data_IF_910796119105
#
_entry.id   IF_910796119105
#
_cell.length_a   1.000
_cell.length_b   1.000
_cell.length_c   1.000
_cell.angle_alpha   90.00
_cell.angle_beta   90.00
_cell.angle_gamma   90.00
#
_symmetry.space_group_name_H-M   'P 1'
#
loop_
_entity.id
_entity.type
_entity.pdbx_description
1 polymer ?
#
# COMPACT_ATOMS: atom_id res chain seq x y z
N UNK A 1 -20.76 -8.45 0.30
CA UNK A 1 -20.05 -7.64 -0.13
C UNK A 1 -18.51 -7.92 0.10
N UNK A 2 -17.79 -7.39 -0.56
CA UNK A 2 -15.76 -7.35 -0.40
C UNK A 2 -15.65 -6.34 1.14
N UNK A 3 -15.78 -6.93 1.99
CA UNK A 3 -15.30 -5.77 3.23
C UNK A 3 -13.87 -5.70 2.79
N UNK A 4 -13.47 -4.60 3.18
CA UNK A 4 -12.45 -3.92 4.05
C UNK A 4 -11.66 -4.48 4.64
N UNK A 5 -10.23 -4.53 4.37
CA UNK A 5 -9.30 -5.76 5.17
C UNK A 5 -8.98 -5.12 6.54
N UNK A 6 -9.04 -5.51 7.68
CA UNK A 6 -8.68 -4.62 9.16
C UNK A 6 -7.35 -5.10 8.94
N UNK A 7 -6.21 -3.85 9.32
CA UNK A 7 -4.73 -3.64 10.11
C UNK A 7 -4.53 -3.78 10.93
N UNK A 8 -4.06 -4.62 11.78
CA UNK A 8 -3.20 -3.46 12.74
C UNK A 8 -1.64 -2.98 12.16
N UNK A 9 -1.55 -1.79 12.83
CA UNK A 9 -0.01 -1.57 11.91
C UNK A 9 0.95 -1.66 13.02
N UNK A 10 2.03 -2.24 13.09
CA UNK A 10 3.11 -2.46 14.49
C UNK A 10 4.68 -1.75 13.63
N UNK A 11 4.80 -0.79 14.60
CA UNK A 11 5.91 -0.16 13.94
C UNK A 11 6.06 1.00 14.98
N UNK A 12 7.91 1.01 15.38
CA UNK A 12 8.16 1.88 16.55
C UNK A 12 8.31 3.57 15.65
N UNK A 13 9.17 3.64 14.72
CA UNK A 13 9.25 5.03 13.85
C UNK A 13 7.72 4.98 13.48
N UNK A 14 7.41 6.75 14.31
CA UNK A 14 6.52 7.66 14.51
C UNK A 14 6.05 8.17 12.53
N UNK A 15 6.88 8.25 12.23
CA UNK A 15 7.03 8.67 10.79
C UNK A 15 6.37 8.02 10.04
N UNK A 16 7.06 6.57 9.87
CA UNK A 16 6.96 5.46 8.81
C UNK A 16 5.41 4.71 9.40
N UNK A 17 5.44 4.71 10.80
CA UNK A 17 3.61 4.43 11.02
C UNK A 17 2.83 5.46 10.60
N UNK A 18 2.98 6.80 10.37
CA UNK A 18 1.48 8.15 10.03
C UNK A 18 1.65 7.62 8.59
N UNK A 19 2.76 7.59 8.06
CA UNK A 19 2.65 7.68 6.96
C UNK A 19 2.28 6.04 6.07
N UNK A 20 2.17 5.05 6.46
CA UNK A 20 1.53 3.71 6.60
C UNK A 20 -0.03 4.04 6.47
N UNK A 21 -0.02 4.47 7.90
CA UNK A 21 -1.36 4.77 7.99
C UNK A 21 -2.06 5.34 7.42
N UNK A 22 -1.65 6.71 7.10
CA UNK A 22 -2.19 7.46 6.12
C UNK A 22 -2.47 6.68 4.46
N UNK A 23 -1.69 6.09 4.30
CA UNK A 23 -1.56 5.28 2.95
C UNK A 23 -3.05 3.94 2.89
N UNK A 24 -2.83 3.30 4.11
CA UNK A 24 -3.63 2.09 4.17
C UNK A 24 -4.89 2.96 4.50
N UNK A 25 -5.16 3.98 5.03
CA UNK A 25 -6.78 4.83 5.66
C UNK A 25 -7.42 5.31 4.07
N UNK A 26 -6.76 5.77 3.20
CA UNK A 26 -6.79 6.31 2.73
C UNK A 26 -7.24 5.04 1.18
N UNK A 27 -7.19 3.97 1.39
CA UNK A 27 -7.12 2.94 0.12
C UNK A 27 -8.65 2.13 0.51
N UNK A 28 -9.23 1.72 -0.23
CA UNK A 28 -10.42 1.42 -0.47
C UNK A 28 -10.69 -0.30 0.22
N UNK A 29 -9.48 -1.29 0.02
CA UNK A 29 -9.19 -2.27 0.34
C UNK A 29 -8.77 -2.09 2.13
N UNK A 30 -8.54 -1.18 2.15
CA UNK A 30 -7.70 -1.67 3.75
C UNK A 30 -8.54 -0.58 4.64
N UNK A 31 -8.43 -1.35 6.61
CA UNK A 31 -8.78 -0.30 7.30
C UNK A 31 -8.18 -0.01 8.37
N UNK A 32 -7.18 0.74 8.82
CA UNK A 32 -6.52 0.38 9.95
C UNK A 32 -7.29 0.72 11.25
N UNK A 33 -7.27 -0.37 12.01
CA UNK A 33 -8.00 -0.97 13.09
C UNK A 33 -6.86 -0.45 14.46
N UNK A 34 -5.68 -0.33 14.33
CA UNK A 34 -4.58 -0.33 15.72
C UNK A 34 -3.52 0.30 15.15
N UNK A 35 -3.10 1.15 15.71
CA UNK A 35 -1.41 1.50 15.30
C UNK A 35 -0.94 1.09 16.65
N UNK A 36 0.33 0.64 16.32
CA UNK A 36 1.13 0.47 17.89
C UNK A 36 2.83 0.41 17.67
N UNK A 37 2.81 1.63 18.48
CA UNK A 37 4.53 1.38 18.70
C UNK A 37 5.25 1.05 19.42
N UNK A 38 4.75 -0.06 20.73
CA UNK A 38 5.43 -0.12 21.48
C UNK A 38 4.83 -1.74 22.20
N UNK A 39 5.56 -2.21 22.77
CA UNK A 39 4.95 -3.65 23.35
C UNK A 39 4.15 -3.69 24.13
N UNK A 40 3.69 -3.52 25.08
CA UNK A 40 2.65 -3.47 26.10
C UNK A 40 1.35 -2.81 25.60
N UNK A 41 1.37 -2.40 24.22
CA UNK A 41 -0.12 -1.74 23.60
C UNK A 41 -0.42 -3.09 22.96
N UNK A 42 0.56 -3.83 22.10
CA UNK A 42 0.40 -4.89 21.22
C UNK A 42 -0.38 -5.91 22.01
N UNK A 43 -0.32 -6.68 23.12
CA UNK A 43 -0.37 -7.08 23.52
C UNK A 43 -2.77 -7.46 23.83
N UNK A 44 -2.51 -6.26 24.62
CA UNK A 44 -3.79 -5.68 24.56
C UNK A 44 -4.83 -5.45 23.71
N UNK A 45 -4.41 -5.11 22.62
CA UNK A 45 -4.93 -5.40 21.50
C UNK A 45 -5.36 -6.35 20.61
N UNK A 46 -3.98 -7.22 20.63
CA UNK A 46 -4.39 -8.63 20.21
C UNK A 46 -5.01 -9.37 21.01
N UNK A 47 -5.13 -9.29 22.20
CA UNK A 47 -6.06 -10.02 23.20
C UNK A 47 -7.47 -9.48 23.77
N UNK A 48 -8.14 -8.46 22.79
CA UNK A 48 -9.49 -7.72 22.34
C UNK A 48 -10.48 -8.78 21.76
N UNK A 49 -11.39 -9.39 22.33
CA UNK A 49 -12.32 -10.42 21.26
C UNK A 49 -12.82 -9.25 20.38
N UNK A 50 -13.35 -7.97 20.52
CA UNK A 50 -14.19 -7.25 19.29
C UNK A 50 -13.16 -6.60 18.03
N UNK A 51 -11.80 -7.16 18.29
CA UNK A 51 -11.13 -6.46 16.94
C UNK A 51 -11.11 -8.35 16.37
N UNK A 52 -11.70 -7.97 14.96
CA UNK A 52 -11.56 -8.90 14.20
C UNK A 52 -10.09 -8.54 13.48
N UNK A 53 -8.99 -8.42 13.26
CA UNK A 53 -7.77 -8.12 12.70
C UNK A 53 -7.86 -9.03 11.26
N UNK A 54 -7.79 -8.68 9.99
CA UNK A 54 -7.29 -9.36 8.91
C UNK A 54 -5.49 -9.20 8.30
N UNK A 55 -5.28 -8.37 8.75
CA UNK A 55 -3.45 -8.33 8.67
C UNK A 55 -2.94 -7.62 9.54
N UNK A 56 -1.66 -8.40 9.73
CA UNK A 56 -0.71 -7.11 10.92
C UNK A 56 0.53 -7.06 10.27
N UNK A 57 0.43 -5.78 9.85
CA UNK A 57 1.89 -5.45 9.06
C UNK A 57 2.72 -5.03 10.66
N UNK A 58 3.95 -5.45 10.38
CA UNK A 58 5.27 -5.76 10.79
C UNK A 58 6.35 -5.41 10.71
N UNK A 59 6.80 -3.92 11.45
CA UNK A 59 8.21 -3.63 11.33
C UNK A 59 8.92 -4.78 11.55
N UNK A 60 10.25 -4.88 11.78
CA UNK A 60 11.07 -6.02 11.75
C UNK A 60 12.37 -5.26 12.71
N UNK A 61 12.59 -3.89 12.71
CA UNK A 61 13.71 -3.42 13.13
C UNK A 61 13.54 -2.44 14.38
N UNK A 62 12.69 -3.21 15.25
CA UNK A 62 13.11 -2.49 16.46
C UNK A 62 13.82 -2.49 17.56
N UNK A 63 14.37 -1.34 18.11
CA UNK A 63 15.12 -1.11 18.93
C UNK A 63 15.43 -2.05 20.20
N UNK A 64 16.37 -3.39 20.19
CA UNK A 64 16.46 -3.46 21.47
C UNK A 64 16.20 -5.10 21.83
N UNK A 65 15.30 -5.68 20.57
CA UNK A 65 14.88 -6.35 20.53
C UNK A 65 14.33 -7.34 19.26
N UNK A 66 15.40 -8.12 19.00
CA UNK A 66 15.54 -8.42 17.43
C UNK A 66 13.94 -9.51 17.06
N UNK A 67 13.39 -10.65 18.18
CA UNK A 67 13.01 -11.45 18.46
C UNK A 67 11.44 -10.95 18.24
N UNK A 68 11.16 -9.58 19.14
CA UNK A 68 9.61 -9.30 19.66
C UNK A 68 8.78 -9.19 18.79
N UNK A 69 9.08 -9.44 16.78
CA UNK A 69 8.32 -8.66 15.79
C UNK A 69 7.88 -10.54 15.61
N UNK A 70 8.68 -11.27 15.53
CA UNK A 70 8.31 -12.93 15.89
C UNK A 70 7.44 -13.48 16.66
N UNK A 71 7.48 -12.69 17.94
CA UNK A 71 7.12 -13.22 19.32
C UNK A 71 5.21 -13.01 18.84
N UNK A 72 5.11 -11.13 18.92
CA UNK A 72 3.97 -10.75 18.26
C UNK A 72 3.58 -11.34 17.11
N UNK A 73 4.15 -11.65 15.74
CA UNK A 73 3.74 -12.47 15.32
C UNK A 73 3.10 -13.83 15.62
N UNK A 74 3.59 -14.58 16.10
CA UNK A 74 3.41 -15.97 16.61
C UNK A 74 2.21 -15.77 17.73
N UNK A 75 1.72 -14.68 18.45
CA UNK A 75 0.73 -13.83 19.38
C UNK A 75 0.03 -13.87 18.57
N UNK A 76 0.09 -13.43 17.56
CA UNK A 76 -1.25 -13.01 16.53
C UNK A 76 -1.85 -14.37 15.83
N UNK A 77 -0.99 -15.31 15.24
CA UNK A 77 -1.30 -16.50 14.85
C UNK A 77 -2.30 -17.31 15.48
N UNK A 78 -2.36 -17.22 16.85
CA UNK A 78 -3.25 -17.46 17.87
C UNK A 78 -4.98 -17.42 17.50
N UNK A 79 -4.93 -16.13 17.09
CA UNK A 79 -6.06 -15.55 16.81
C UNK A 79 -6.79 -16.38 16.00
N UNK A 80 -8.51 -16.35 16.19
CA UNK A 80 -9.25 -17.06 15.19
C UNK A 80 -10.39 -16.04 14.51
N UNK A 81 -10.55 -15.86 13.23
CA UNK A 81 -9.44 -16.63 12.16
C UNK A 81 -8.29 -15.75 12.38
N UNK A 82 -7.29 -16.17 11.55
CA UNK A 82 -5.71 -16.12 11.78
C UNK A 82 -5.31 -15.18 10.51
N UNK A 83 -4.97 -14.00 10.67
CA UNK A 83 -5.02 -12.69 10.27
C UNK A 83 -3.52 -13.20 8.85
N UNK A 84 -3.47 -12.64 7.91
CA UNK A 84 -1.97 -12.34 7.23
C UNK A 84 -1.46 -11.60 8.21
N UNK A 85 -0.05 -11.81 7.94
CA UNK A 85 1.49 -11.79 8.72
C UNK A 85 2.13 -11.12 7.74
N UNK A 86 2.59 -9.88 7.48
CA UNK A 86 3.51 -9.24 6.44
C UNK A 86 4.75 -8.70 7.16
N UNK A 87 5.51 -8.74 6.91
CA UNK A 87 7.11 -8.33 7.66
C UNK A 87 7.06 -6.60 6.46
N UNK A 88 7.51 -5.54 7.38
CA UNK A 88 8.28 -4.15 6.31
C UNK A 88 9.49 -3.97 7.36
N UNK A 89 10.40 -3.93 6.20
CA UNK A 89 11.79 -3.57 6.67
C UNK A 89 12.31 -2.21 5.95
N UNK A 90 13.69 -1.82 6.18
CA UNK A 90 14.44 -0.52 5.09
C UNK A 90 15.40 -1.39 4.33
N UNK A 91 15.90 -2.79 4.73
CA UNK A 91 16.80 -3.52 3.81
C UNK A 91 16.52 -5.00 4.25
N UNK A 92 16.53 -5.79 2.97
CA UNK A 92 16.62 -7.26 2.95
C UNK A 92 17.69 -7.95 3.98
N UNK A 93 16.97 -8.72 5.29
CA UNK A 93 17.99 -9.20 6.15
C UNK A 93 17.97 -10.92 5.86
N UNK A 94 18.74 -11.82 6.01
CA UNK A 94 18.71 -13.38 5.49
C UNK A 94 18.49 -14.07 6.81
N UNK A 95 18.44 -13.87 7.65
CA UNK A 95 17.96 -14.10 8.66
C UNK A 95 15.93 -13.92 9.22
N UNK A 96 16.16 -13.31 8.96
CA UNK A 96 14.71 -12.94 8.99
C UNK A 96 13.98 -12.88 7.88
N UNK A 97 14.26 -13.14 7.03
CA UNK A 97 13.57 -14.18 5.38
C UNK A 97 13.27 -15.41 5.97
N UNK A 98 14.80 -16.52 6.29
CA UNK A 98 14.67 -17.79 6.78
C UNK A 98 13.15 -18.24 8.05
N UNK A 99 13.55 -16.93 9.00
CA UNK A 99 12.26 -17.15 10.37
C UNK A 99 10.52 -16.86 9.59
N UNK A 100 10.83 -16.17 8.59
CA UNK A 100 9.59 -15.36 8.14
C UNK A 100 8.91 -16.81 6.64
N UNK A 101 9.74 -17.31 6.24
CA UNK A 101 9.21 -18.67 5.51
C UNK A 101 9.12 -20.14 6.78
N UNK A 102 10.20 -20.08 7.78
CA UNK A 102 10.31 -21.33 8.67
C UNK A 102 8.35 -20.96 9.20
N UNK A 103 8.48 -20.03 9.70
CA UNK A 103 6.78 -19.34 10.59
C UNK A 103 6.06 -19.46 9.88
N UNK A 104 6.10 -19.79 8.37
CA UNK A 104 4.63 -19.47 7.47
C UNK A 104 4.02 -17.90 7.56
N UNK A 105 4.75 -17.46 7.39
CA UNK A 105 4.39 -15.72 7.22
C UNK A 105 4.22 -15.57 6.15
N UNK A 106 3.53 -14.38 5.70
CA UNK A 106 2.29 -14.23 4.65
C UNK A 106 3.55 -13.01 3.33
N UNK A 107 4.52 -12.41 3.72
CA UNK A 107 5.52 -11.91 3.56
C UNK A 107 6.65 -11.13 3.82
N UNK A 108 7.69 -10.64 3.01
CA UNK A 108 8.76 -9.45 3.46
C UNK A 108 8.90 -8.61 2.70
N UNK A 109 8.31 -7.40 2.60
CA UNK A 109 8.69 -6.34 2.14
C UNK A 109 9.58 -5.14 2.63
N UNK A 110 10.29 -4.61 1.46
CA UNK A 110 11.13 -3.41 1.79
C UNK A 110 10.79 -2.43 1.39
N UNK A 111 10.07 -1.30 2.35
CA UNK A 111 9.45 -0.02 2.62
C UNK A 111 9.80 0.77 1.08
N UNK A 112 11.07 0.78 1.00
CA UNK A 112 11.34 1.47 0.10
C UNK A 112 11.37 1.40 -1.62
N UNK A 113 11.15 0.02 -1.97
CA UNK A 113 10.62 -0.92 -2.93
C UNK A 113 9.36 -0.69 -3.25
N UNK A 114 8.50 -0.81 -1.79
CA UNK A 114 6.92 -1.05 -2.50
C UNK A 114 6.03 0.32 -2.18
N UNK A 115 7.41 1.29 -1.70
CA UNK A 115 6.44 2.75 -2.00
C UNK A 115 5.28 2.82 -1.17
N UNK A 116 4.38 3.26 -2.21
CA UNK A 116 3.18 3.61 -1.62
C UNK A 116 2.22 2.57 -1.75
N UNK A 117 2.85 1.33 -2.74
CA UNK A 117 1.52 0.51 -2.82
C UNK A 117 1.41 -0.14 -1.72
N UNK A 118 1.24 -0.54 -0.19
CA UNK A 118 1.25 -0.92 0.76
C UNK A 118 0.29 -1.65 0.16
N UNK A 119 -1.15 -0.80 0.72
CA UNK A 119 -2.27 -1.47 0.61
C UNK A 119 -2.88 -2.16 -0.29
N UNK A 120 -2.36 -2.18 -1.76
CA UNK A 120 -2.16 -3.30 -2.67
C UNK A 120 -1.52 -4.54 -2.35
N UNK A 121 -0.55 -4.59 -1.85
CA UNK A 121 -0.06 -5.77 -1.08
C UNK A 121 -0.57 -6.29 -0.38
N UNK A 122 -0.92 -5.50 0.57
CA UNK A 122 -1.56 -6.74 1.80
C UNK A 122 -2.98 -7.32 1.31
N UNK A 123 -3.89 -6.59 -0.08
CA UNK A 123 -4.85 -6.78 -0.44
C UNK A 123 -4.76 -8.23 -1.25
N UNK A 124 -3.41 -7.87 -2.06
CA UNK A 124 -2.94 -9.24 -2.83
C UNK A 124 -2.58 -10.66 -1.77
N UNK A 125 -1.87 -10.16 -1.16
CA UNK A 125 -1.63 -11.33 0.61
C UNK A 125 -3.04 -12.06 0.66
N UNK A 126 -3.46 -11.06 1.36
CA UNK A 126 -5.36 -11.34 1.86
C UNK A 126 -6.62 -12.13 1.39
N UNK A 127 -6.69 -11.14 0.03
CA UNK A 127 -7.46 -11.85 -0.87
C UNK A 127 -7.55 -13.16 -1.93
N UNK A 128 -6.33 -12.81 -2.51
CA UNK A 128 -5.32 -14.28 -3.16
C UNK A 128 -4.03 -15.17 -2.72
N UNK A 129 -4.39 -14.77 -1.34
CA UNK A 129 -3.50 -15.74 -0.92
C UNK A 129 -2.27 -15.91 -1.29
N UNK A 130 -1.40 -14.71 -1.72
CA UNK A 130 0.12 -14.47 -2.45
C UNK A 130 0.90 -14.96 -1.30
N UNK A 131 1.74 -14.99 -1.31
CA UNK A 131 3.20 -14.87 -0.51
C UNK A 131 4.11 -13.49 -1.28
N UNK A 132 4.09 -12.47 -0.43
CA UNK A 132 4.18 -11.05 -1.08
C UNK A 132 5.28 -10.74 -0.64
N UNK A 133 6.25 -10.59 -1.97
CA UNK A 133 7.72 -10.00 -1.52
C UNK A 133 7.90 -8.52 -2.57
N UNK A 134 9.41 -8.08 -2.32
CA UNK A 134 9.73 -7.06 -3.03
C UNK A 134 11.72 -7.10 -3.49
N UNK A 135 11.91 -6.93 -4.72
CA UNK A 135 13.04 -7.15 -5.58
C UNK A 135 14.51 -7.58 -4.31
N UNK A 136 14.63 -6.75 -3.70
CA UNK A 136 15.97 -7.17 -2.69
C UNK A 136 15.92 -8.26 -1.48
N UNK A 137 14.57 -8.37 -1.21
CA UNK A 137 14.53 -9.86 -0.58
C UNK A 137 14.20 -10.84 -1.69
N UNK A 138 13.49 -10.32 -2.70
CA UNK A 138 13.92 -11.72 -3.78
C UNK A 138 15.69 -11.96 -4.53
N UNK A 139 16.13 -10.75 -4.69
CA UNK A 139 17.89 -11.16 -5.09
C UNK A 139 18.37 -11.99 -3.74
N UNK A 140 18.15 -11.21 -2.65
CA UNK A 140 18.65 -11.73 -1.20
C UNK A 140 18.38 -13.57 -1.35
N UNK A 141 17.17 -13.87 -1.63
CA UNK A 141 16.65 -15.16 -1.62
C UNK A 141 17.47 -16.04 -2.60
N UNK A 142 17.94 -15.74 -3.89
CA UNK A 142 18.74 -16.23 -4.70
C UNK A 142 20.46 -16.38 -4.59
N UNK A 143 20.77 -15.41 -3.61
CA UNK A 143 21.82 -15.14 -3.51
C UNK A 143 22.48 -16.33 -2.16
N UNK A 144 21.57 -15.99 -1.16
CA UNK A 144 21.19 -16.91 0.35
C UNK A 144 20.87 -18.75 0.02
N UNK A 145 20.77 -18.81 -1.67
CA UNK A 145 19.86 -20.18 -1.89
C UNK A 145 18.35 -20.38 -0.98
N UNK A 146 17.91 -19.54 -0.48
CA UNK A 146 16.66 -19.44 0.33
C UNK A 146 15.27 -19.86 -0.91
N UNK A 147 14.33 -21.20 -0.93
CA UNK A 147 13.55 -21.13 -1.38
C UNK A 147 12.28 -20.50 -0.70
N UNK A 148 11.54 -19.55 -1.39
CA UNK A 148 10.80 -19.01 -0.85
C UNK A 148 8.94 -19.04 -1.45
N UNK A 149 8.18 -19.53 -1.18
CA UNK A 149 7.00 -19.86 -1.04
C UNK A 149 6.47 -20.25 -3.02
N UNK A 150 5.77 -20.91 -3.31
CA UNK A 150 5.95 -21.21 -4.91
C UNK A 150 4.74 -20.00 -5.05
N UNK A 151 3.44 -19.82 -4.54
CA UNK A 151 2.82 -18.79 -4.52
C UNK A 151 3.20 -17.25 -4.09
N UNK A 152 4.23 -17.14 -4.47
CA UNK A 152 5.16 -15.85 -3.89
C UNK A 152 4.83 -14.71 -5.22
N UNK A 153 4.58 -13.40 -4.97
CA UNK A 153 4.57 -12.34 -5.51
C UNK A 153 5.77 -11.03 -5.94
N UNK A 154 6.25 -10.97 -6.55
CA UNK A 154 7.44 -10.18 -6.78
C UNK A 154 6.66 -8.74 -7.08
N UNK A 155 6.85 -7.61 -6.14
CA UNK A 155 5.85 -6.32 -6.48
C UNK A 155 7.13 -4.96 -6.37
N UNK A 156 7.25 -4.03 -6.87
CA UNK A 156 8.04 -3.05 -7.37
C UNK A 156 6.40 -1.74 -7.26
N UNK A 157 6.70 -0.87 -6.51
CA UNK A 157 5.83 -0.34 -6.26
C UNK A 157 6.43 1.51 -6.27
N UNK A 158 7.83 1.25 -7.29
CA UNK A 158 8.47 2.50 -7.25
C UNK A 158 8.60 3.21 -8.97
N UNK A 159 7.75 1.92 -9.34
CA UNK A 159 7.45 2.91 -10.96
C UNK A 159 5.91 3.19 -10.97
N UNK A 160 5.76 4.51 -11.45
CA UNK A 160 4.62 5.16 -11.47
C UNK A 160 3.75 4.29 -12.39
N UNK A 161 2.38 3.85 -12.40
CA UNK A 161 1.64 4.25 -13.70
C UNK A 161 1.58 5.42 -14.83
N UNK A 162 2.36 5.13 -15.77
CA UNK A 162 2.90 6.21 -16.69
C UNK A 162 4.28 6.81 -16.23
N UNK A 163 4.23 7.68 -18.04
CA UNK A 163 5.82 7.81 -17.96
C UNK A 163 5.54 9.68 -17.39
N UNK A 164 5.69 9.14 -15.88
CA UNK A 164 5.66 11.12 -15.10
C UNK A 164 6.97 11.66 -15.11
N UNK A 165 7.20 13.03 -15.98
CA UNK A 165 8.61 13.56 -15.60
C UNK A 165 8.79 13.55 -13.61
N UNK A 166 10.06 13.97 -13.29
CA UNK A 166 10.23 14.45 -12.18
C UNK A 166 9.36 15.51 -11.19
N UNK A 167 9.38 16.04 -11.94
CA UNK A 167 8.03 17.44 -11.66
C UNK A 167 6.98 16.76 -11.77
N UNK A 168 6.77 15.81 -12.17
CA UNK A 168 4.92 15.41 -12.63
C UNK A 168 5.00 14.30 -11.79
N UNK A 169 5.50 13.29 -11.07
CA UNK A 169 5.89 12.61 -9.98
C UNK A 169 5.76 13.07 -8.58
N UNK A 170 6.96 14.74 -8.65
CA UNK A 170 6.62 15.58 -7.19
C UNK A 170 5.32 15.93 -6.91
N UNK A 171 4.61 16.37 -7.67
CA UNK A 171 3.29 16.87 -7.81
C UNK A 171 2.52 15.81 -7.64
N UNK A 172 2.49 14.79 -8.05
CA UNK A 172 1.56 13.68 -8.18
C UNK A 172 2.03 13.21 -7.03
N UNK A 173 3.12 13.17 -5.87
CA UNK A 173 3.29 13.04 -4.65
C UNK A 173 2.52 14.00 -3.89
N UNK A 174 2.76 15.24 -3.74
CA UNK A 174 2.35 16.01 -2.75
C UNK A 174 0.53 16.10 -2.82
N UNK A 175 0.35 16.83 -3.93
CA UNK A 175 -1.61 17.01 -4.98
C UNK A 175 -2.50 15.35 -4.57
N UNK A 176 -1.95 14.58 -5.22
CA UNK A 176 -2.17 13.26 -5.04
C UNK A 176 -2.35 12.37 -3.83
N UNK A 177 -1.17 11.76 -3.77
CA UNK A 177 -1.15 11.16 -2.17
C UNK A 177 -0.77 11.66 -1.26
N UNK A 178 -0.44 12.50 -0.71
CA UNK A 178 -0.27 13.50 0.05
C UNK A 178 -2.12 14.50 0.40
N UNK A 179 -2.48 14.87 -0.94
CA UNK A 179 -3.70 15.80 -0.70
C UNK A 179 -3.50 17.38 -0.08
N UNK A 180 -2.22 17.40 -0.73
CA UNK A 180 -1.98 19.03 -0.29
C UNK A 180 -2.51 20.12 -1.18
N UNK A 181 -3.16 21.04 -0.87
CA UNK A 181 -4.37 21.87 -1.41
C UNK A 181 -3.16 22.67 -2.33
N UNK A 182 -3.41 22.84 -4.14
CA UNK A 182 -2.56 23.20 -4.61
C UNK A 182 -2.41 24.67 -4.48
N UNK A 183 -2.94 25.62 -3.89
CA UNK A 183 -2.55 26.72 -2.92
C UNK A 183 -1.11 26.78 -2.31
N UNK A 184 -1.32 26.06 -1.46
CA UNK A 184 -0.11 25.44 -0.71
C UNK A 184 1.15 24.99 -1.26
N UNK A 185 0.73 24.04 -2.22
CA UNK A 185 2.01 23.65 -3.41
C UNK A 185 2.47 24.86 -4.18
N UNK A 186 2.18 25.72 -4.61
CA UNK A 186 1.97 27.08 -5.20
C UNK A 186 2.95 27.87 -4.63
N UNK A 187 3.06 27.96 -3.35
CA UNK A 187 4.23 28.94 -2.25
C UNK A 187 5.12 27.68 -1.85
N UNK A 188 4.79 26.50 -1.78
CA UNK A 188 6.14 25.82 -1.34
C UNK A 188 7.13 25.42 -2.21
N UNK A 189 6.38 25.22 -3.86
CA UNK A 189 7.71 24.77 -4.79
C UNK A 189 7.66 25.81 -5.80
N UNK A 190 7.39 27.22 -5.44
CA UNK A 190 7.47 28.20 -5.92
C UNK A 190 7.07 28.27 -7.39
N UNK A 191 5.67 27.84 -8.00
CA UNK A 191 5.32 28.14 -8.79
C UNK A 191 4.08 28.81 -8.90
N UNK A 192 3.25 29.19 -10.02
CA UNK A 192 1.61 29.60 -9.89
C UNK A 192 1.10 28.84 -9.61
N UNK A 193 -0.22 28.75 -8.94
CA UNK A 193 -1.59 27.66 -8.60
C UNK A 193 -1.44 27.12 -9.91
N UNK A 194 -1.39 28.32 -11.61
CA UNK A 194 -2.44 27.39 -12.57
C UNK A 194 -1.60 26.71 -13.18
N UNK A 195 0.10 26.70 -12.88
CA UNK A 195 0.79 25.59 -13.45
C UNK A 195 1.25 24.70 -12.76
N UNK A 196 0.78 24.58 -11.09
CA UNK A 196 0.34 23.23 -10.22
C UNK A 196 -1.09 22.35 -11.07
N UNK A 197 -2.10 23.42 -11.14
CA UNK A 197 -3.18 23.01 -11.91
C UNK A 197 -3.13 22.01 -12.87
N UNK A 198 -2.29 22.74 -14.02
CA UNK A 198 -2.07 22.19 -15.88
C UNK A 198 -1.01 20.65 -15.06
N UNK A 199 -0.08 20.61 -14.48
CA UNK A 199 0.84 19.61 -14.34
C UNK A 199 -0.29 18.31 -13.19
N UNK A 200 -1.28 18.81 -12.56
CA UNK A 200 -2.54 17.77 -11.83
C UNK A 200 -2.81 17.03 -13.05
N UNK A 201 -3.28 18.30 -14.50
CA UNK A 201 -3.92 17.86 -15.07
C UNK A 201 -3.11 16.58 -15.89
N UNK A 202 -1.88 16.91 -16.48
CA UNK A 202 -1.07 16.08 -17.12
C UNK A 202 -0.99 14.50 -16.67
N UNK A 203 -1.05 14.67 -15.13
CA UNK A 203 -0.78 13.59 -14.65
C UNK A 203 -1.60 12.72 -14.89
N UNK A 204 -3.18 13.51 -14.79
CA UNK A 204 -4.55 12.42 -14.79
C UNK A 204 -4.54 11.68 -15.96
N UNK A 205 -4.04 13.04 -17.08
CA UNK A 205 -3.94 11.89 -18.65
C UNK A 205 -2.99 10.93 -18.82
N UNK A 206 -1.18 11.37 -18.32
CA UNK A 206 -0.36 10.32 -18.20
C UNK A 206 -0.94 8.67 -17.38
N UNK A 207 -1.72 8.79 -16.54
CA UNK A 207 -2.29 7.85 -15.71
C UNK A 207 -3.22 7.10 -16.26
N UNK A 208 -3.47 7.57 -17.59
CA UNK A 208 -4.20 6.86 -18.37
C UNK A 208 -6.20 7.45 -17.55
N UNK A 209 -6.58 8.67 -16.95
CA UNK A 209 -7.50 8.67 -16.28
C UNK A 209 -8.69 9.10 -17.61
N UNK A 210 -8.45 10.06 -18.61
CA UNK A 210 -9.14 10.18 -19.50
C UNK A 210 -9.51 9.25 -20.24
N UNK A 211 -8.75 8.51 -21.02
CA UNK A 211 -9.16 6.99 -21.79
C UNK A 211 -10.24 6.03 -20.91
N UNK A 212 -9.68 5.96 -19.60
CA UNK A 212 -11.14 5.69 -18.57
C UNK A 212 -11.90 5.83 -18.31
N UNK A 213 -12.16 7.41 -18.55
CA UNK A 213 -13.62 8.19 -18.49
C UNK A 213 -14.08 8.08 -20.10
N UNK A 214 -13.08 7.99 -21.36
CA UNK A 214 -14.19 7.84 -23.07
C UNK A 214 -14.49 6.86 -22.90
N UNK A 215 -13.61 5.76 -22.02
CA UNK A 215 -14.51 3.91 -22.37
C UNK A 215 -13.55 3.25 -22.76
N UNK A 216 -12.18 4.11 -24.02
CA UNK A 216 -11.33 3.56 -24.68
C UNK A 216 -10.55 2.15 -23.59
N UNK A 217 -10.10 2.34 -22.64
CA UNK A 217 -9.79 1.85 -21.05
C UNK A 217 -10.84 1.47 -20.26
N UNK A 218 -10.97 0.19 -20.42
CA UNK A 218 -11.22 -0.47 -18.68
C UNK A 218 -10.29 -0.51 -17.44
N UNK A 219 -11.18 0.19 -16.27
CA UNK A 219 -10.40 -0.08 -15.06
C UNK A 219 -9.89 -1.31 -15.00
N UNK A 220 -10.29 -2.74 -15.07
CA UNK A 220 -10.10 -3.77 -15.08
C UNK A 220 -8.34 -4.15 -15.44
N UNK A 221 -7.78 -3.23 -16.56
CA UNK A 221 -6.65 -3.23 -17.01
C UNK A 221 -6.00 -2.69 -15.93
N UNK A 222 -6.02 -1.87 -14.78
CA UNK A 222 -5.20 -1.51 -13.74
C UNK A 222 -5.73 -2.56 -12.62
N UNK A 223 -6.82 -3.10 -12.13
CA UNK A 223 -6.98 -3.73 -11.09
C UNK A 223 -7.69 -4.88 -11.65
N UNK A 224 -7.33 -6.06 -10.31
CA UNK A 224 -7.74 -6.86 -10.63
C UNK A 224 -9.21 -7.45 -9.20
N UNK A 225 -9.02 -5.87 -8.02
CA UNK A 225 -9.79 -6.04 -7.52
C UNK A 225 -11.41 -6.03 -7.13
N UNK A 226 -12.36 -6.44 -6.93
CA UNK A 226 -13.59 -6.33 -7.32
C UNK A 226 -14.09 -5.70 -6.37
N UNK A 227 -13.63 -4.75 -5.14
CA UNK A 227 -13.94 -3.41 -4.06
C UNK A 227 -13.39 -2.45 -4.85
N UNK A 228 -12.31 -2.40 -5.52
CA UNK A 228 -11.76 -1.06 -6.27
C UNK A 228 -12.61 -1.02 -7.30
N UNK A 229 -13.01 -2.16 -8.18
CA UNK A 229 -13.65 -1.99 -9.30
C UNK A 229 -14.95 -1.02 -9.24
N UNK A 230 -15.52 -1.73 -7.91
CA UNK A 230 -17.05 -1.43 -7.77
C UNK A 230 -17.04 0.18 -7.29
N UNK A 231 -15.91 0.51 -6.71
CA UNK A 231 -15.72 1.40 -6.37
C UNK A 231 -15.30 2.92 -7.27
N UNK A 232 -14.55 2.57 -8.07
CA UNK A 232 -13.97 3.29 -9.38
C UNK A 232 -14.87 3.53 -10.13
N UNK A 233 -15.32 2.56 -10.72
CA UNK A 233 -17.04 2.73 -11.50
C UNK A 233 -17.95 3.38 -11.25
N UNK A 234 -18.57 3.84 -9.25
CA UNK A 234 -19.38 4.68 -8.85
C UNK A 234 -18.96 5.86 -9.21
N UNK A 235 -17.34 5.91 -8.74
CA UNK A 235 -16.87 7.15 -9.48
C UNK A 235 -17.03 7.96 -10.76
N UNK A 236 -16.75 6.73 -11.38
CA UNK A 236 -17.11 7.39 -12.82
C UNK A 236 -18.38 7.72 -13.23
N UNK A 237 -19.27 7.20 -12.57
CA UNK A 237 -20.77 7.26 -13.30
C UNK A 237 -20.95 8.59 -12.48
N UNK A 238 -20.65 9.05 -11.54
CA UNK A 238 -20.89 10.32 -10.94
C UNK A 238 -19.72 11.49 -11.16
N UNK A 239 -19.07 11.09 -11.86
CA UNK A 239 -18.08 12.33 -12.20
C UNK A 239 -19.06 13.00 -13.86
N UNK A 240 -19.95 12.18 -14.29
CA UNK A 240 -20.25 12.88 -15.45
C UNK A 240 -21.69 13.45 -15.28
N UNK A 241 -21.89 13.57 -13.36
CA UNK A 241 -23.03 14.63 -14.04
C UNK A 241 -22.73 15.56 -12.49
N UNK A 242 -21.33 15.51 -11.99
CA UNK A 242 -20.70 16.02 -11.14
C UNK A 242 -20.46 17.72 -11.29
N UNK A 243 -20.30 18.99 -10.43
CA UNK A 243 -20.12 20.16 -10.13
C UNK A 243 -18.59 20.17 -10.27
N UNK A 244 -17.67 20.92 -10.29
CA UNK A 244 -16.57 21.19 -10.96
C UNK A 244 -15.48 20.58 -9.41
N UNK A 245 -16.17 21.22 -8.34
CA UNK A 245 -15.19 20.84 -7.34
C UNK A 245 -15.32 19.01 -6.97
N UNK A 246 -16.59 18.77 -7.13
CA UNK A 246 -16.36 17.07 -6.38
C UNK A 246 -15.78 16.49 -7.45
N UNK A 247 -16.04 16.71 -8.70
CA UNK A 247 -15.12 16.36 -10.38
C UNK A 247 -13.73 16.40 -9.74
N UNK A 248 -13.24 17.33 -8.98
CA UNK A 248 -11.66 17.41 -8.37
C UNK A 248 -11.22 15.87 -7.76
N UNK A 249 -12.17 16.13 -6.77
CA UNK A 249 -11.96 15.01 -5.53
C UNK A 249 -12.03 14.17 -5.78
N UNK A 250 -13.28 13.61 -6.51
CA UNK A 250 -12.93 12.21 -7.34
C UNK A 250 -11.90 11.91 -8.35
N UNK A 251 -11.43 13.00 -9.23
CA UNK A 251 -10.45 12.26 -9.94
C UNK A 251 -9.20 12.33 -8.72
N UNK A 252 -8.99 13.24 -7.80
CA UNK A 252 -8.16 13.01 -7.09
C UNK A 252 -7.91 11.31 -6.61
N UNK A 253 -8.88 11.04 -6.45
CA UNK A 253 -9.13 9.64 -5.26
C UNK A 253 -8.91 8.41 -6.38
N UNK A 254 -9.42 8.93 -7.49
CA UNK A 254 -9.09 7.58 -8.57
C UNK A 254 -7.37 7.70 -8.89
N UNK A 255 -6.98 8.76 -8.78
CA UNK A 255 -5.58 8.52 -9.31
C UNK A 255 -4.73 8.00 -8.33
N UNK A 256 -5.12 8.78 -7.02
CA UNK A 256 -4.58 7.78 -5.71
C UNK A 256 -4.32 6.11 -6.00
N UNK A 257 -5.81 5.77 -6.56
CA UNK A 257 -5.73 3.90 -6.38
C UNK A 257 -4.72 3.70 -7.95
N UNK A 258 -4.57 4.53 -8.58
CA UNK A 258 -4.07 4.45 -10.11
C UNK A 258 -2.50 4.37 -9.67
N UNK A 259 -2.37 5.30 -8.51
CA UNK A 259 -0.54 6.03 -8.45
C UNK A 259 0.26 5.25 -7.10
N UNK A 260 -1.09 3.99 -6.88
CA UNK A 260 -0.62 3.43 -5.69
C UNK A 260 -0.61 1.94 -5.88
N UNK A 261 -0.74 1.54 -7.24
CA UNK A 261 -0.86 0.37 -8.00
C UNK A 261 0.81 -0.30 -7.98
N UNK A 262 1.20 -1.05 -7.42
CA UNK A 262 2.61 -1.96 -7.50
C UNK A 262 2.87 -2.60 -9.11
N UNK A 263 3.45 -2.89 -10.10
CA UNK A 263 3.96 -4.04 -10.67
C UNK A 263 3.66 -5.23 -9.97
N UNK A 264 2.92 -6.25 -10.05
CA UNK A 264 3.37 -7.46 -10.03
C UNK A 264 3.85 -8.27 -10.68
N UNK A 265 4.97 -9.15 -10.41
CA UNK A 265 5.11 -10.34 -11.46
C UNK A 265 5.77 -11.34 -10.69
N UNK A 266 5.78 -12.88 -11.18
CA UNK A 266 5.93 -13.98 -10.49
C UNK A 266 7.66 -14.16 -10.37
N UNK A 267 7.80 -14.91 -9.13
CA UNK A 267 9.45 -14.88 -8.92
C UNK A 267 9.99 -16.16 -10.41
N UNK A 268 10.88 -15.57 -11.11
CA UNK A 268 11.41 -16.70 -11.80
C UNK A 268 12.40 -17.05 -11.54
#
# INVERSE_FOLDING_TARGET
MPKDIHVLLIEDDVYARDLMSMLLTRDWRTRVIGEVGSENDVENFLNDPLHRIGAVVLDTEVPGDPDWPFRVAAHAQRSTPHPHILFTATQPDANTLRRIIEHKFHGYIIKREIGYGLAATIALAVKQGKWVTTRGVYQLALRERIHLPENAALLDGTKPVGDLTPREAEIARLAILFNHPHRDLSDELIIRADQVSKHVSSVYTKLGLDEIMSGEVTPETYFQDQLVLQRFRGILSRIKDAKSVRKTADMATLAFHLLTVPEVTEPR
#
